data_IF_563250402840
#
_entry.id   IF_563250402840
#
_cell.length_a   1.000
_cell.length_b   1.000
_cell.length_c   1.000
_cell.angle_alpha   90.00
_cell.angle_beta   90.00
_cell.angle_gamma   90.00
#
_symmetry.space_group_name_H-M   'P 1'
#
loop_
_entity.id
_entity.type
_entity.pdbx_description
1 polymer ?
#
# COMPACT_ATOMS: atom_id res chain seq x y z
N UNK A 1 -4.12 -19.10 -10.09
CA UNK A 1 -4.82 -18.33 -11.28
C UNK A 1 -5.39 -16.71 -10.82
N UNK A 2 -5.67 -15.96 -11.04
CA UNK A 2 -6.18 -14.25 -10.62
C UNK A 2 -7.88 -14.40 -10.62
N UNK A 3 -8.38 -14.18 -9.92
CA UNK A 3 -9.67 -14.48 -9.84
C UNK A 3 -10.72 -13.59 -10.93
N UNK A 4 -10.00 -12.36 -10.96
CA UNK A 4 -10.53 -11.70 -12.31
C UNK A 4 -9.49 -11.03 -13.46
N UNK A 5 -9.04 -11.49 -14.12
CA UNK A 5 -7.91 -11.08 -14.66
C UNK A 5 -8.14 -9.59 -15.88
N UNK A 6 -9.25 -9.03 -15.41
CA UNK A 6 -9.25 -8.00 -16.52
C UNK A 6 -8.25 -6.74 -16.02
N UNK A 7 -7.81 -5.72 -17.12
CA UNK A 7 -7.37 -4.56 -16.81
C UNK A 7 -7.98 -3.50 -15.91
N UNK A 8 -9.28 -3.18 -16.28
CA UNK A 8 -10.31 -2.49 -15.79
C UNK A 8 -10.25 -3.02 -14.37
N UNK A 9 -10.46 -3.90 -13.77
CA UNK A 9 -9.78 -4.86 -12.22
C UNK A 9 -8.74 -4.21 -11.77
N UNK A 10 -7.73 -4.57 -12.57
CA UNK A 10 -6.41 -4.37 -12.09
C UNK A 10 -6.24 -3.17 -11.97
N UNK A 11 -6.31 -2.08 -12.62
CA UNK A 11 -6.52 -0.64 -12.11
C UNK A 11 -7.78 -0.11 -11.22
N UNK A 12 -8.72 -0.79 -10.96
CA UNK A 12 -9.53 -0.18 -10.05
C UNK A 12 -8.95 -0.69 -8.87
N UNK A 13 -8.29 -1.68 -8.52
CA UNK A 13 -7.65 -2.13 -7.44
C UNK A 13 -6.27 -1.50 -6.46
N UNK A 14 -5.28 -0.83 -8.17
CA UNK A 14 -4.31 0.01 -7.87
C UNK A 14 -5.45 1.32 -7.24
N UNK A 15 -6.13 1.51 -7.89
CA UNK A 15 -6.40 3.04 -7.50
C UNK A 15 -7.54 3.21 -6.43
N UNK A 16 -7.58 1.81 -5.25
CA UNK A 16 -8.32 2.06 -4.00
C UNK A 16 -7.29 2.32 -3.51
N UNK A 17 -6.31 1.26 -3.71
CA UNK A 17 -4.61 1.49 -2.76
C UNK A 17 -4.17 2.70 -2.72
N UNK A 18 -3.40 3.66 -3.98
CA UNK A 18 -3.01 4.60 -3.98
C UNK A 18 -3.81 5.78 -3.93
N UNK A 19 -4.88 5.84 -3.39
CA UNK A 19 -6.04 6.75 -3.16
C UNK A 19 -5.79 6.87 -1.73
N UNK A 20 -5.90 5.72 -0.86
CA UNK A 20 -5.69 5.69 0.55
C UNK A 20 -4.10 5.90 1.10
N UNK A 21 -3.33 5.25 0.16
CA UNK A 21 -1.84 5.22 0.55
C UNK A 21 -1.12 6.49 1.28
N UNK A 22 -1.09 7.67 0.74
CA UNK A 22 -0.63 8.69 1.90
C UNK A 22 -0.74 8.94 2.88
N UNK A 23 -2.38 8.44 3.37
CA UNK A 23 -2.40 8.67 5.12
C UNK A 23 -2.31 7.15 5.80
N UNK A 24 -2.59 6.39 4.96
CA UNK A 24 -3.08 4.79 6.14
C UNK A 24 -1.42 3.98 5.56
N UNK A 25 -0.88 4.19 4.59
CA UNK A 25 0.38 3.51 4.67
C UNK A 25 1.94 4.20 4.73
N UNK A 26 2.54 3.23 4.97
CA UNK A 26 4.10 3.57 4.94
C UNK A 26 5.03 4.16 4.07
N UNK A 27 3.80 5.23 2.54
CA UNK A 27 4.29 5.46 1.01
C UNK A 27 5.36 6.59 1.14
N UNK A 28 4.75 7.40 2.14
CA UNK A 28 5.99 9.06 2.10
C UNK A 28 7.39 8.19 3.14
N UNK A 29 7.44 7.44 3.76
CA UNK A 29 8.71 7.17 4.64
C UNK A 29 9.56 6.17 3.87
N UNK A 30 8.86 5.36 2.90
CA UNK A 30 9.58 4.92 1.58
C UNK A 30 10.28 5.64 0.54
N UNK A 31 8.96 6.47 0.28
CA UNK A 31 9.86 7.78 -0.37
C UNK A 31 11.38 8.56 0.35
N UNK A 32 11.01 9.13 1.83
CA UNK A 32 12.06 9.45 2.64
C UNK A 32 13.27 8.83 2.12
N UNK A 33 12.98 7.63 2.68
CA UNK A 33 14.51 6.80 2.75
C UNK A 33 15.21 6.51 1.58
N UNK A 34 14.19 6.47 0.71
CA UNK A 34 15.30 5.96 -1.07
C UNK A 34 15.39 7.31 -1.74
N UNK A 35 14.68 8.49 -1.88
CA UNK A 35 14.61 9.35 -2.63
C UNK A 35 15.19 10.71 -2.04
N UNK A 36 14.70 10.80 -0.75
CA UNK A 36 14.51 12.31 0.09
C UNK A 36 15.89 12.36 0.22
N UNK A 37 15.94 11.75 1.73
CA UNK A 37 17.39 11.47 2.15
C UNK A 37 18.25 10.35 2.36
N UNK A 38 17.91 9.35 0.71
CA UNK A 38 18.47 8.07 0.67
C UNK A 38 19.41 7.64 1.43
N UNK A 39 19.14 7.53 3.10
CA UNK A 39 19.96 6.70 3.93
C UNK A 39 19.50 5.28 3.83
N UNK A 40 18.34 5.03 2.65
CA UNK A 40 17.88 3.37 2.84
C UNK A 40 17.63 2.73 3.94
N UNK A 41 17.38 3.21 4.98
CA UNK A 41 17.07 2.78 6.24
C UNK A 41 15.37 3.16 6.27
N UNK A 42 14.12 2.56 5.93
CA UNK A 42 12.83 2.83 6.29
C UNK A 42 12.64 2.30 7.67
N UNK A 43 11.98 3.25 8.17
CA UNK A 43 11.22 2.71 9.34
C UNK A 43 10.29 2.34 9.59
N UNK A 44 9.79 1.29 9.11
CA UNK A 44 8.35 1.29 8.60
C UNK A 44 7.75 0.66 9.94
N UNK A 45 6.24 0.85 10.06
CA UNK A 45 5.29 0.82 11.03
C UNK A 45 5.29 -0.53 11.74
N UNK A 46 5.43 -1.65 10.78
CA UNK A 46 5.41 -2.95 10.95
C UNK A 46 6.81 -3.83 10.62
N UNK A 47 7.40 -4.21 11.52
CA UNK A 47 8.50 -5.17 11.23
C UNK A 47 8.48 -6.12 10.48
N UNK A 48 7.81 -7.06 10.55
CA UNK A 48 7.43 -7.92 9.64
C UNK A 48 6.06 -8.11 9.29
N UNK A 49 6.24 -8.92 7.77
CA UNK A 49 4.91 -8.93 6.93
C UNK A 49 3.42 -9.69 7.79
N UNK A 50 3.79 -10.37 8.60
CA UNK A 50 3.25 -11.15 9.69
C UNK A 50 2.02 -10.26 10.66
N UNK A 51 3.00 -8.85 10.58
CA UNK A 51 2.46 -8.07 11.70
C UNK A 51 1.70 -7.09 11.14
N UNK A 52 1.31 -7.13 9.87
CA UNK A 52 0.24 -6.58 8.94
C UNK A 52 -0.76 -6.97 9.20
N UNK A 53 -2.57 -5.82 9.62
CA UNK A 53 -2.91 -6.42 10.31
C UNK A 53 -4.10 -6.59 8.74
N UNK A 54 -4.67 -7.91 8.68
CA UNK A 54 -5.66 -8.20 7.65
C UNK A 54 -6.91 -7.57 7.16
N UNK A 55 -7.08 -6.62 8.09
CA UNK A 55 -7.95 -5.60 8.33
C UNK A 55 -7.54 -4.21 7.77
N UNK A 56 -6.48 -3.77 7.77
CA UNK A 56 -5.86 -3.17 7.26
C UNK A 56 -5.86 -3.00 5.60
N UNK A 57 -4.98 -4.20 5.03
CA UNK A 57 -5.45 -4.41 3.65
C UNK A 57 -6.63 -4.68 3.50
N UNK A 58 -7.51 -5.35 4.02
CA UNK A 58 -9.52 -4.85 3.64
C UNK A 58 -9.61 -3.63 3.23
N UNK A 59 -9.48 -3.06 4.41
CA UNK A 59 -9.37 -1.29 4.06
C UNK A 59 -9.10 -0.57 3.24
N UNK A 60 -7.74 -0.92 2.74
CA UNK A 60 -7.05 -0.11 1.63
C UNK A 60 -7.86 -0.54 0.21
N UNK A 61 -8.30 -1.70 -0.23
CA UNK A 61 -8.90 -2.62 -0.84
C UNK A 61 -10.50 -2.17 -1.24
N UNK A 62 -10.72 -1.76 -0.94
CA UNK A 62 -12.35 -1.89 -0.08
C UNK A 62 -12.62 -0.58 -1.68
N UNK A 63 -14.03 -1.15 -2.03
CA UNK A 63 -14.42 0.24 -2.74
C UNK A 63 -14.38 1.55 -2.60
N UNK A 64 -14.31 2.40 -3.20
CA UNK A 64 -14.26 3.71 -2.51
C UNK A 64 -15.68 4.12 -3.29
N UNK A 65 -16.12 5.18 -2.29
CA UNK A 65 -18.32 5.53 -2.30
C UNK A 65 -17.38 7.41 -3.17
#
# INVERSE_FOLDING_TARGET
VRRDPTMETALDLEYRFTHRSFAETDFIEGIRAAVIDKDHKPAWRHDHVADVPPALVNALLAPLD
#
